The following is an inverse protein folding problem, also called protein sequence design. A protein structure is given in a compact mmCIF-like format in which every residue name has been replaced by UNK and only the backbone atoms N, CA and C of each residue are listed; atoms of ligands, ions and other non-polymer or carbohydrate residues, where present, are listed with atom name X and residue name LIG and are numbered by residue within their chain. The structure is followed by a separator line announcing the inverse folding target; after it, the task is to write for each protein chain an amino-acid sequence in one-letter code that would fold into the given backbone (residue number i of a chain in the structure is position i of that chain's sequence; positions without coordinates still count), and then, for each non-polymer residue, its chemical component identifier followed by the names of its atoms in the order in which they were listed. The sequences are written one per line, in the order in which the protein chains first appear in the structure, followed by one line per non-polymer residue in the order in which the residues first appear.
data_IF_311040438324
#
_entry.id   IF_311040438324
#
_cell.length_a   1.000
_cell.length_b   1.000
_cell.length_c   1.000
_cell.angle_alpha   90.00
_cell.angle_beta   90.00
_cell.angle_gamma   90.00
#
_symmetry.space_group_name_H-M   'P 1'
#
loop_
_entity.id
_entity.type
_entity.pdbx_description
1 polymer ?
#
# COMPACT_ATOMS: atom_id res chain seq x y z
N UNK A 1 0.93 -42.58 19.54
CA UNK A 1 0.89 -41.05 19.45
C UNK A 1 0.60 -40.67 20.80
N UNK A 2 0.47 -41.24 21.69
CA UNK A 2 -0.14 -40.51 23.16
C UNK A 2 0.53 -39.70 24.20
N UNK A 3 2.27 -39.73 23.54
CA UNK A 3 3.53 -38.73 24.70
C UNK A 3 3.44 -37.15 23.98
N UNK A 4 2.63 -36.90 22.93
CA UNK A 4 2.59 -35.07 22.52
C UNK A 4 1.89 -34.37 23.23
N UNK A 5 0.46 -35.16 23.82
CA UNK A 5 -0.43 -34.19 24.43
C UNK A 5 0.27 -33.85 25.80
N UNK A 6 1.35 -34.69 26.80
CA UNK A 6 2.15 -34.20 27.55
C UNK A 6 2.65 -33.23 27.87
N UNK A 7 3.00 -32.60 27.02
CA UNK A 7 3.88 -31.02 26.50
C UNK A 7 3.67 -29.98 25.52
N UNK A 8 2.84 -29.55 26.01
CA UNK A 8 2.42 -28.43 25.06
C UNK A 8 2.93 -27.42 24.62
N UNK A 9 4.44 -27.17 25.45
CA UNK A 9 5.07 -26.03 24.26
C UNK A 9 6.18 -26.71 23.17
N UNK A 10 6.10 -28.23 23.40
CA UNK A 10 7.13 -29.38 22.74
C UNK A 10 5.88 -29.38 21.12
N UNK A 11 4.79 -29.28 21.30
CA UNK A 11 3.68 -29.56 20.71
C UNK A 11 3.71 -27.97 19.87
N UNK A 12 3.64 -27.17 20.56
CA UNK A 12 3.65 -25.58 19.79
C UNK A 12 4.97 -25.33 19.04
N UNK A 13 6.01 -25.90 19.69
CA UNK A 13 7.37 -25.72 18.88
C UNK A 13 7.51 -26.65 17.55
N UNK A 14 6.85 -27.96 17.87
CA UNK A 14 6.81 -28.48 16.31
C UNK A 14 6.01 -28.12 15.43
N UNK A 15 4.76 -27.56 15.87
CA UNK A 15 3.75 -27.22 14.66
C UNK A 15 4.71 -25.57 14.18
N UNK A 16 4.96 -24.62 15.12
CA UNK A 16 5.07 -23.44 14.53
C UNK A 16 6.77 -23.23 14.37
N UNK A 17 7.29 -24.11 15.00
CA UNK A 17 9.09 -24.03 14.02
C UNK A 17 8.80 -24.16 12.75
N UNK A 18 8.70 -25.28 11.99
CA UNK A 18 8.55 -25.28 10.76
C UNK A 18 8.34 -24.37 9.58
N UNK A 19 7.06 -23.13 9.91
CA UNK A 19 6.30 -22.55 9.44
C UNK A 19 7.40 -21.12 9.59
N UNK A 20 7.59 -20.97 11.39
CA UNK A 20 8.03 -20.02 10.83
C UNK A 20 9.80 -19.99 10.93
N UNK A 21 10.33 -20.97 10.57
CA UNK A 21 11.69 -21.24 10.40
C UNK A 21 12.03 -20.83 8.92
N UNK A 22 10.90 -21.28 8.42
CA UNK A 22 10.52 -20.86 7.03
C UNK A 22 10.61 -19.55 6.64
N UNK A 23 9.83 -18.92 6.84
CA UNK A 23 9.74 -17.60 6.57
C UNK A 23 10.93 -16.80 7.27
N UNK A 24 11.15 -17.27 8.62
CA UNK A 24 12.12 -16.41 8.91
C UNK A 24 13.62 -16.35 8.24
N UNK A 25 13.62 -17.61 7.25
CA UNK A 25 15.30 -18.07 6.53
C UNK A 25 14.27 -17.61 5.53
N UNK A 26 13.26 -17.81 4.75
CA UNK A 26 12.86 -16.92 3.45
C UNK A 26 12.91 -15.28 3.53
N UNK A 27 12.55 -14.84 4.53
CA UNK A 27 11.66 -13.38 3.78
C UNK A 27 13.40 -12.83 4.71
N UNK A 28 13.94 -12.84 6.04
CA UNK A 28 15.21 -12.49 6.39
C UNK A 28 16.04 -12.75 5.51
N UNK A 29 16.53 -13.80 5.14
CA UNK A 29 17.80 -13.92 4.23
C UNK A 29 17.33 -13.61 2.69
N UNK A 30 16.41 -13.06 2.36
CA UNK A 30 16.01 -12.55 0.99
C UNK A 30 16.51 -10.82 1.39
N UNK A 31 15.98 -10.54 2.78
CA UNK A 31 16.20 -9.16 3.46
C UNK A 31 17.86 -8.58 3.14
N UNK A 32 18.50 -10.06 4.14
CA UNK A 32 19.75 -9.75 4.53
C UNK A 32 20.44 -9.96 2.87
N UNK A 33 20.63 -10.96 2.03
CA UNK A 33 20.72 -10.43 0.86
C UNK A 33 20.78 -9.14 -0.23
N UNK A 34 19.58 -8.67 -0.05
CA UNK A 34 19.64 -7.88 -0.56
C UNK A 34 20.33 -6.57 -0.10
N UNK A 35 20.40 -6.37 1.44
CA UNK A 35 21.14 -5.16 2.12
C UNK A 35 22.69 -5.44 1.58
N UNK A 36 23.37 -6.96 1.69
CA UNK A 36 24.36 -7.20 1.04
C UNK A 36 24.74 -7.03 0.37
N UNK A 37 24.03 -7.10 -0.85
CA UNK A 37 24.20 -6.68 -2.48
C UNK A 37 24.04 -5.39 -2.76
N UNK A 38 23.53 -4.09 -1.87
CA UNK A 38 23.52 -3.00 -1.65
C UNK A 38 24.77 -2.53 -1.52
N UNK A 39 25.45 -3.21 -0.60
CA UNK A 39 27.11 -2.95 -0.42
C UNK A 39 28.11 -3.39 -1.58
N UNK A 40 28.02 -3.83 -2.48
CA UNK A 40 28.63 -3.72 -3.59
C UNK A 40 28.72 -3.61 -4.71
N UNK A 41 29.63 -3.30 -5.60
CA UNK A 41 29.69 -2.49 -6.49
C UNK A 41 29.74 -3.40 -8.02
N UNK A 42 29.75 -2.67 -9.01
CA UNK A 42 29.75 -2.96 -10.35
C UNK A 42 30.15 -2.50 -11.31
N UNK A 43 31.00 -3.51 -12.46
CA UNK A 43 32.57 -2.93 -12.76
C UNK A 43 31.51 -2.45 -14.11
N UNK A 44 31.57 -0.96 -14.65
CA UNK A 44 30.91 -0.12 -15.64
C UNK A 44 30.90 -0.61 -17.10
N UNK A 45 32.56 -2.05 -17.30
CA UNK A 45 32.95 -1.89 -18.36
C UNK A 45 32.05 -3.74 -18.87
N UNK A 46 32.59 -4.21 -17.79
CA UNK A 46 32.59 -5.98 -17.48
C UNK A 46 31.21 -6.07 -17.25
N UNK A 47 30.07 -5.41 -16.01
CA UNK A 47 29.22 -5.79 -16.15
C UNK A 47 29.04 -6.66 -14.74
N UNK A 48 30.12 -7.42 -14.57
CA UNK A 48 29.90 -8.19 -13.38
C UNK A 48 30.18 -7.18 -12.01
N UNK A 49 29.16 -8.34 -11.27
CA UNK A 49 29.31 -7.93 -9.77
C UNK A 49 30.92 -7.77 -8.80
N UNK A 50 31.42 -6.57 -8.51
CA UNK A 50 32.33 -6.73 -7.56
C UNK A 50 31.30 -6.97 -5.87
N UNK A 51 32.30 -8.41 -5.27
CA UNK A 51 31.80 -8.08 -4.20
C UNK A 51 33.11 -7.60 -2.98
N UNK A 52 33.49 -6.49 -3.30
CA UNK A 52 33.81 -5.64 -2.68
C UNK A 52 32.87 -4.53 -1.97
N UNK A 53 33.26 -4.11 -0.58
CA UNK A 53 32.44 -3.02 0.28
C UNK A 53 32.25 -1.84 -0.40
N UNK A 54 31.49 -1.73 -0.46
CA UNK A 54 31.29 -0.15 -1.13
C UNK A 54 29.94 1.17 -0.47
N UNK A 55 29.84 2.11 -0.59
CA UNK A 55 28.76 2.68 -0.47
C UNK A 55 28.56 3.77 -1.51
N UNK A 56 28.98 3.65 -2.77
CA UNK A 56 29.01 4.26 -3.93
C UNK A 56 27.84 4.30 -4.54
N UNK A 57 27.01 2.65 -4.68
CA UNK A 57 25.59 2.76 -4.65
C UNK A 57 24.51 3.71 -3.80
N UNK A 58 24.84 3.97 -2.34
CA UNK A 58 24.46 4.75 -1.75
C UNK A 58 24.75 6.08 -1.93
N UNK A 59 26.08 6.69 -2.06
CA UNK A 59 26.23 8.08 -2.19
C UNK A 59 26.06 8.51 -3.68
N UNK A 60 25.77 7.59 -4.62
CA UNK A 60 24.74 8.18 -5.71
C UNK A 60 23.84 8.35 -5.97
N UNK A 61 23.21 7.55 -5.02
CA UNK A 61 21.40 7.78 -4.76
C UNK A 61 20.86 9.28 -4.01
N UNK A 62 21.84 9.45 -3.16
CA UNK A 62 22.05 10.57 -2.17
C UNK A 62 22.30 11.65 -3.20
N UNK A 63 23.46 12.00 -3.51
CA UNK A 63 24.23 12.84 -4.55
C UNK A 63 23.02 13.17 -5.49
N UNK A 64 22.91 12.52 -6.12
CA UNK A 64 21.99 13.04 -8.25
C UNK A 64 20.51 13.24 -7.21
N UNK A 65 20.36 14.28 -8.21
CA UNK A 65 18.86 14.73 -8.02
C UNK A 65 17.82 14.16 -8.30
N UNK A 66 18.53 13.49 -9.40
CA UNK A 66 16.60 12.73 -10.14
C UNK A 66 16.77 12.09 -9.18
N UNK A 67 17.27 10.78 -8.44
CA UNK A 67 17.05 9.64 -7.67
C UNK A 67 16.34 10.21 -6.28
N UNK A 68 16.66 11.31 -5.85
CA UNK A 68 15.94 11.92 -4.78
C UNK A 68 14.99 12.36 -4.85
N UNK A 69 14.97 12.90 -5.98
CA UNK A 69 13.16 13.19 -6.56
C UNK A 69 12.75 12.37 -6.98
N UNK A 70 13.23 11.18 -7.26
CA UNK A 70 11.87 10.13 -7.75
C UNK A 70 11.38 9.14 -5.98
N UNK A 71 12.80 9.59 -5.52
CA UNK A 71 12.20 8.90 -3.79
C UNK A 71 11.37 10.00 -3.09
N UNK A 72 11.57 11.16 -3.02
CA UNK A 72 10.20 11.87 -2.57
C UNK A 72 9.25 12.23 -3.30
N UNK A 73 9.30 11.85 -4.50
CA UNK A 73 8.01 11.78 -5.16
C UNK A 73 7.25 10.43 -4.94
N UNK A 74 7.52 9.36 -4.76
CA UNK A 74 7.12 7.89 -4.44
C UNK A 74 6.55 7.83 -3.13
N UNK A 75 7.77 8.71 -2.20
CA UNK A 75 6.87 8.94 -0.77
C UNK A 75 5.50 9.70 -0.65
N UNK A 76 5.66 10.88 -1.86
CA UNK A 76 4.41 11.70 -1.70
C UNK A 76 3.32 11.22 -2.56
N UNK A 77 3.27 10.63 -3.00
CA UNK A 77 2.35 9.51 -3.89
C UNK A 77 1.58 8.54 -2.85
N UNK A 78 2.36 7.87 -2.59
CA UNK A 78 2.09 6.45 -1.32
C UNK A 78 1.44 7.31 -0.08
N UNK A 79 1.33 8.31 0.14
CA UNK A 79 0.86 9.02 1.72
C UNK A 79 -0.76 9.63 0.50
N UNK A 80 -0.40 10.43 -0.18
CA UNK A 80 -1.58 11.17 -1.09
C UNK A 80 -2.81 9.79 -1.80
N UNK A 81 -1.87 9.11 -2.03
CA UNK A 81 -2.73 7.65 -2.16
C UNK A 81 -3.65 7.25 -1.04
N UNK A 82 -2.83 7.26 -0.15
CA UNK A 82 -3.23 6.48 1.32
C UNK A 82 -4.51 7.44 1.78
N UNK A 83 -4.14 8.65 1.87
CA UNK A 83 -4.97 9.65 1.81
C UNK A 83 -6.17 9.54 1.33
N UNK A 84 -6.06 9.60 -0.18
CA UNK A 84 -7.53 9.78 -0.76
C UNK A 84 -8.04 8.67 -0.76
N UNK A 85 -7.44 7.37 -0.24
CA UNK A 85 -8.29 6.09 -0.09
C UNK A 85 -9.03 5.92 1.31
N UNK A 86 -8.22 6.45 2.51
CA UNK A 86 -8.95 6.89 3.49
C UNK A 86 -10.09 7.75 3.50
N UNK A 87 -9.81 8.54 3.21
CA UNK A 87 -11.12 9.43 2.61
C UNK A 87 -12.24 8.98 1.85
N UNK A 88 -12.44 8.45 0.79
CA UNK A 88 -12.96 7.73 0.27
C UNK A 88 -13.86 6.21 0.78
N UNK A 89 -12.93 5.53 1.25
CA UNK A 89 -13.33 4.28 2.13
C UNK A 89 -14.43 4.82 3.79
N UNK A 90 -13.52 5.95 3.63
CA UNK A 90 -14.66 5.89 4.76
C UNK A 90 -16.19 5.98 4.93
N UNK A 91 -16.81 6.84 4.10
CA UNK A 91 -18.12 7.13 3.75
C UNK A 91 -18.54 5.54 3.24
N UNK A 92 -17.78 4.90 2.44
CA UNK A 92 -18.39 3.75 1.96
C UNK A 92 -18.39 2.56 3.02
N UNK A 93 -17.59 2.94 3.73
CA UNK A 93 -17.78 1.77 5.02
C UNK A 93 -18.42 1.69 5.57
N UNK A 94 -19.07 3.08 6.04
CA UNK A 94 -19.91 3.70 7.22
C UNK A 94 -21.38 3.66 6.47
N UNK A 95 -21.19 4.02 5.23
CA UNK A 95 -22.70 3.47 5.04
C UNK A 95 -23.09 2.05 4.54
N UNK A 96 -22.07 1.44 4.01
CA UNK A 96 -22.22 -0.36 4.28
C UNK A 96 -22.57 -0.84 6.00
N UNK A 97 -21.81 -0.47 6.68
CA UNK A 97 -21.65 -0.75 8.14
C UNK A 97 -23.11 -0.21 9.40
N UNK A 98 -23.60 0.83 8.61
CA UNK A 98 -24.93 1.33 9.64
C UNK A 98 -25.84 1.51 9.01
N UNK A 99 -25.87 1.85 7.57
CA UNK A 99 -27.45 2.41 6.42
C UNK A 99 -27.83 1.61 5.89
N UNK A 100 -26.70 0.40 5.38
CA UNK A 100 -27.62 -0.35 4.13
C UNK A 100 -28.09 -1.48 4.39
N UNK A 101 -29.15 -1.85 3.86
CA UNK A 101 -30.04 -2.62 4.43
C UNK A 101 -29.10 -4.08 4.19
N UNK A 102 -29.89 -5.11 4.93
CA UNK A 102 -28.67 -6.80 5.16
C UNK A 102 -28.27 -6.84 3.94
N UNK A 103 -29.68 -6.78 2.71
CA UNK A 103 -29.14 -7.33 1.08
C UNK A 103 -28.12 -6.58 0.26
N UNK A 104 -28.62 -5.39 0.58
CA UNK A 104 -27.69 -3.94 -0.15
C UNK A 104 -26.06 -4.46 0.89
N UNK A 105 -26.24 -4.51 1.68
CA UNK A 105 -24.56 -4.53 2.56
C UNK A 105 -23.92 -6.03 1.83
N UNK A 106 -24.73 -6.78 1.48
CA UNK A 106 -23.71 -8.51 0.96
C UNK A 106 -23.36 -7.94 -0.22
N UNK A 107 -24.16 -7.10 -1.45
CA UNK A 107 -24.02 -7.14 -2.68
C UNK A 107 -23.05 -5.76 -2.40
N UNK A 108 -22.77 -4.77 -1.76
CA UNK A 108 -21.27 -4.01 -1.38
C UNK A 108 -20.20 -4.53 -1.04
N UNK A 109 -20.50 -5.43 -0.35
CA UNK A 109 -19.36 -6.45 0.33
C UNK A 109 -18.72 -7.16 -0.99
N UNK A 110 -19.70 -7.75 -1.88
CA UNK A 110 -19.16 -8.50 -2.75
C UNK A 110 -18.95 -7.39 -3.94
N UNK A 111 -19.23 -6.42 -4.40
CA UNK A 111 -18.88 -5.70 -5.56
C UNK A 111 -17.21 -4.50 -4.96
N UNK A 112 -17.36 -4.40 -3.53
CA UNK A 112 -15.83 -4.09 -3.34
C UNK A 112 -14.61 -5.18 -3.04
N UNK A 113 -15.11 -6.69 -2.76
CA UNK A 113 -14.20 -7.97 -3.15
C UNK A 113 -13.94 -8.00 -4.47
N UNK A 114 -14.84 -7.81 -5.29
CA UNK A 114 -14.97 -8.22 -6.79
C UNK A 114 -13.57 -7.83 -7.89
N UNK A 115 -13.20 -6.40 -7.50
CA UNK A 115 -11.89 -6.13 -8.15
C UNK A 115 -10.67 -7.05 -7.55
N UNK A 116 -10.94 -7.13 -6.68
CA UNK A 116 -9.42 -8.20 -6.42
C UNK A 116 -9.41 -9.25 -6.56
N UNK A 117 -10.89 -10.05 -7.28
CA UNK A 117 -10.22 -11.21 -8.14
C UNK A 117 -10.05 -11.25 -9.49
N UNK A 118 -9.73 -9.88 -10.02
CA UNK A 118 -9.30 -9.59 -11.53
C UNK A 118 -8.25 -8.82 -11.70
N UNK A 119 -7.74 -9.47 -12.68
CA UNK A 119 -5.78 -9.40 -12.70
C UNK A 119 -5.57 -7.78 -12.16
N UNK A 120 -4.69 -8.05 -11.70
CA UNK A 120 -3.75 -6.10 -11.98
C UNK A 120 -3.62 -5.73 -13.39
N UNK A 121 -2.50 -6.72 -13.97
CA UNK A 121 -2.84 -6.04 -15.46
C UNK A 121 -3.60 -5.48 -16.10
N UNK A 122 -5.07 -6.29 -15.89
CA UNK A 122 -6.51 -5.78 -16.58
C UNK A 122 -6.80 -4.42 -16.17
N UNK A 123 -6.68 -4.01 -15.08
CA UNK A 123 -7.03 -3.15 -13.81
C UNK A 123 -6.48 -1.92 -14.97
N UNK A 124 -4.78 -2.55 -14.66
CA UNK A 124 -4.40 -0.82 -15.31
C UNK A 124 -4.32 -0.81 -16.57
N UNK A 125 -4.28 -1.92 -17.41
CA UNK A 125 -4.58 -1.36 -19.06
C UNK A 125 -6.43 -0.62 -19.08
N UNK A 126 -7.16 -1.21 -18.12
CA UNK A 126 -8.33 -0.91 -17.97
C UNK A 126 -8.24 0.84 -17.99
N UNK A 127 -7.62 1.22 -17.13
CA UNK A 127 -7.19 2.76 -16.46
C UNK A 127 -6.91 3.65 -17.79
N UNK A 128 -5.67 2.61 -18.14
CA UNK A 128 -4.58 3.16 -19.08
C UNK A 128 -6.05 3.55 -20.45
N UNK A 129 -6.49 2.51 -20.78
CA UNK A 129 -7.73 3.36 -22.06
C UNK A 129 -8.98 4.09 -21.59
N UNK A 130 -9.04 4.36 -20.15
CA UNK A 130 -9.96 5.66 -19.57
C UNK A 130 -9.21 7.09 -19.80
N UNK A 131 -8.24 6.53 -19.38
CA UNK A 131 -7.28 8.08 -19.43
C UNK A 131 -6.61 8.65 -21.35
N UNK A 132 -6.44 7.46 -21.61
CA UNK A 132 -6.80 7.50 -23.57
C UNK A 132 -6.97 8.67 -24.19
N UNK A 133 -7.04 9.19 -25.14
CA UNK A 133 -7.85 10.39 -26.11
C UNK A 133 -8.93 9.71 -26.16
N UNK A 134 -9.88 10.06 -26.05
CA UNK A 134 -11.45 9.45 -26.28
C UNK A 134 -12.12 8.68 -25.19
N UNK A 135 -11.11 8.63 -24.09
CA UNK A 135 -11.48 7.52 -23.05
C UNK A 135 -12.60 8.12 -21.94
N UNK A 136 -13.42 7.10 -21.26
CA UNK A 136 -13.88 7.90 -20.45
C UNK A 136 -13.84 8.97 -19.56
N UNK A 137 -12.78 8.44 -18.91
CA UNK A 137 -12.35 9.98 -18.12
C UNK A 137 -11.67 11.26 -18.62
N UNK A 138 -11.33 11.05 -19.85
CA UNK A 138 -10.88 12.22 -20.86
C UNK A 138 -12.28 12.75 -21.28
N UNK A 139 -12.78 12.37 -21.97
CA UNK A 139 -14.26 12.64 -22.40
C UNK A 139 -15.14 13.08 -21.63
N UNK A 140 -14.96 12.57 -19.63
CA UNK A 140 -15.57 13.39 -18.64
C UNK A 140 -15.18 14.66 -18.77
N UNK A 141 -13.63 15.33 -18.90
CA UNK A 141 -13.19 16.33 -18.42
C UNK A 141 -13.64 17.31 -19.91
N UNK A 142 -13.04 16.71 -20.62
CA UNK A 142 -13.78 17.73 -22.40
C UNK A 142 -15.01 18.02 -21.89
N UNK A 143 -15.80 17.54 -21.61
CA UNK A 143 -17.80 17.91 -21.59
C UNK A 143 -17.80 18.87 -20.34
N UNK A 144 -16.62 19.08 -19.88
CA UNK A 144 -16.73 20.42 -18.65
C UNK A 144 -15.73 21.60 -19.28
N UNK A 145 -15.67 20.92 -20.33
CA UNK A 145 -14.60 22.16 -20.86
C UNK A 145 -13.08 22.52 -19.93
N UNK A 146 -12.49 21.14 -19.46
CA UNK A 146 -10.99 20.92 -18.98
C UNK A 146 -10.05 20.15 -19.68
N UNK A 147 -9.15 20.15 -19.70
CA UNK A 147 -8.07 19.45 -20.58
C UNK A 147 -8.13 18.15 -19.57
N UNK A 148 -8.01 17.02 -20.70
CA UNK A 148 -8.06 15.82 -19.67
C UNK A 148 -6.48 16.03 -19.72
N UNK A 149 -6.50 15.32 -17.63
CA UNK A 149 -5.03 15.09 -17.27
C UNK A 149 -3.70 14.46 -18.41
N UNK A 150 -4.57 13.29 -19.08
CA UNK A 150 -3.77 12.12 -20.24
C UNK A 150 -3.02 11.35 -19.07
N UNK A 151 -2.23 10.56 -19.66
CA UNK A 151 -0.88 10.00 -18.87
C UNK A 151 0.10 10.90 -18.31
N UNK A 152 0.39 10.25 -16.75
CA UNK A 152 1.00 11.08 -16.38
C UNK A 152 0.82 10.98 -14.48
N UNK A 153 1.26 12.02 -13.49
CA UNK A 153 1.06 11.25 -12.35
C UNK A 153 -0.39 11.52 -11.80
N UNK A 154 -0.85 12.51 -12.45
CA UNK A 154 -3.02 12.22 -11.45
C UNK A 154 -3.17 10.72 -12.32
N UNK A 155 -2.79 10.56 -13.29
CA UNK A 155 -3.65 9.02 -13.80
C UNK A 155 -2.67 8.08 -13.26
N UNK A 156 -1.58 8.22 -12.42
CA UNK A 156 -1.25 7.33 -11.83
C UNK A 156 -1.53 7.09 -10.34
N UNK A 157 -1.88 8.24 -9.57
CA UNK A 157 -2.60 8.35 -8.08
C UNK A 157 -3.84 7.78 -8.29
N UNK A 158 -4.40 8.31 -9.54
CA UNK A 158 -6.16 7.97 -9.44
C UNK A 158 -6.34 6.35 -9.70
N UNK A 159 -5.39 5.92 -10.93
CA UNK A 159 -5.15 4.12 -11.31
C UNK A 159 -4.74 3.49 -9.86
N UNK A 160 -4.03 4.22 -8.75
CA UNK A 160 -3.37 3.45 -7.95
C UNK A 160 -4.61 3.55 -6.35
N UNK A 161 -5.21 4.77 -6.50
CA UNK A 161 -5.98 4.92 -5.27
C UNK A 161 -7.38 3.80 -5.88
N UNK A 162 -7.67 3.56 -7.17
CA UNK A 162 -8.73 2.74 -7.30
C UNK A 162 -8.54 1.18 -6.99
N UNK A 163 -6.96 0.81 -7.47
CA UNK A 163 -6.39 -0.11 -7.31
C UNK A 163 -6.66 -0.77 -5.54
N UNK A 164 -6.06 0.07 -4.61
CA UNK A 164 -5.74 -0.01 -3.01
C UNK A 164 -7.13 0.10 -1.92
N UNK A 165 -7.87 1.30 -3.02
CA UNK A 165 -9.15 1.33 -2.33
C UNK A 165 -9.60 -0.15 -1.37
N UNK A 166 -10.04 -1.40 -1.94
CA UNK A 166 -10.45 -2.37 -1.00
C UNK A 166 -9.85 -2.46 0.40
N UNK A 167 -8.46 -2.80 0.16
CA UNK A 167 -7.89 -2.74 1.42
C UNK A 167 -8.09 -1.61 2.35
N UNK A 168 -8.33 -0.23 1.86
CA UNK A 168 -8.94 1.00 2.62
C UNK A 168 -10.05 0.16 3.53
N UNK A 169 -10.94 0.15 2.87
CA UNK A 169 -12.57 0.02 2.72
C UNK A 169 -12.98 -1.20 3.80
N UNK A 170 -11.88 -2.55 3.82
CA UNK A 170 -12.55 -3.71 4.28
C UNK A 170 -11.92 -3.43 6.03
N UNK A 171 -10.90 -3.18 6.27
CA UNK A 171 -10.48 -2.72 7.93
C UNK A 171 -11.19 -1.92 8.46
N UNK A 172 -11.81 -0.88 7.86
CA UNK A 172 -12.82 0.82 8.17
C UNK A 172 -14.41 -0.33 8.32
N UNK A 173 -14.63 -0.95 7.40
CA UNK A 173 -15.78 -1.63 7.26
C UNK A 173 -15.84 -2.47 8.70
N UNK A 174 -14.91 -3.79 8.68
CA UNK A 174 -14.77 -4.30 10.44
C UNK A 174 -14.71 -3.39 11.44
N UNK A 175 -14.12 -2.33 11.47
CA UNK A 175 -13.41 -1.30 12.89
C UNK A 175 -15.03 -1.21 13.07
N UNK A 176 -16.32 -0.42 12.36
CA UNK A 176 -17.26 -0.05 11.85
C UNK A 176 -18.22 -1.54 12.04
N UNK A 177 -17.98 -2.49 11.95
CA UNK A 177 -18.74 -3.80 12.79
C UNK A 177 -18.99 -3.80 13.89
N UNK A 178 -17.43 -3.49 14.52
CA UNK A 178 -17.44 -3.66 16.05
C UNK A 178 -17.83 -2.46 16.60
N UNK A 179 -18.76 -1.43 16.59
CA UNK A 179 -19.29 -0.40 16.76
C UNK A 179 -20.27 -0.58 17.63
N UNK A 180 -20.61 -0.49 18.93
CA UNK A 180 -21.84 -0.89 19.48
C UNK A 180 -23.14 0.58 18.81
N UNK A 181 -23.91 -0.42 18.17
CA UNK A 181 -25.43 0.66 17.54
C UNK A 181 -25.79 1.80 19.18
N UNK A 182 -25.82 0.66 20.05
CA UNK A 182 -25.86 1.97 21.60
C UNK A 182 -25.61 3.28 21.43
N UNK A 183 -24.31 3.05 21.38
CA UNK A 183 -23.09 4.36 21.44
C UNK A 183 -23.92 5.35 20.47
N UNK A 184 -24.17 4.94 19.78
CA UNK A 184 -24.97 6.18 18.43
C UNK A 184 -26.24 6.56 19.01
N UNK A 185 -27.23 5.78 19.74
CA UNK A 185 -28.28 5.64 20.42
C UNK A 185 -28.08 6.78 21.80
N UNK A 186 -27.31 6.55 22.53
CA UNK A 186 -26.52 7.45 23.50
C UNK A 186 -26.24 8.69 23.07
N UNK A 187 -25.50 8.84 22.07
CA UNK A 187 -25.09 10.19 21.48
C UNK A 187 -26.04 10.87 20.72
N UNK A 188 -27.14 10.37 20.03
CA UNK A 188 -28.02 11.03 20.18
C UNK A 188 -29.19 11.09 21.19
N UNK A 189 -29.62 10.62 22.23
CA UNK A 189 -30.38 10.78 24.04
C UNK A 189 -29.70 11.85 23.85
N UNK A 190 -28.35 12.13 24.17
CA UNK A 190 -27.74 13.48 24.27
C UNK A 190 -27.88 14.63 23.60
N UNK A 191 -28.45 14.26 22.50
CA UNK A 191 -28.95 15.79 21.58
C UNK A 191 -27.77 16.36 20.73
N UNK A 192 -26.95 15.11 20.32
CA UNK A 192 -25.94 15.17 19.61
C UNK A 192 -26.25 15.26 18.38
N UNK A 193 -25.55 16.65 17.40
CA UNK A 193 -26.09 16.50 15.93
C UNK A 193 -25.13 15.24 14.87
N UNK A 194 -25.38 14.60 14.02
CA UNK A 194 -24.53 13.42 13.25
C UNK A 194 -23.46 14.20 13.14
N UNK A 195 -22.90 15.19 12.10
CA UNK A 195 -21.55 15.56 12.53
C UNK A 195 -20.90 15.12 14.01
N UNK A 196 -21.37 15.62 15.20
CA UNK A 196 -20.53 15.28 16.00
C UNK A 196 -20.67 14.08 16.51
N UNK A 197 -21.75 13.09 16.34
CA UNK A 197 -21.37 11.73 16.36
C UNK A 197 -20.58 11.08 15.51
N UNK A 198 -20.42 11.64 14.30
CA UNK A 198 -19.16 11.09 13.94
C UNK A 198 -18.16 11.34 13.79
N UNK A 199 -17.95 12.86 14.41
CA UNK A 199 -16.06 13.33 14.94
C UNK A 199 -15.66 13.14 16.42
N UNK A 200 -17.06 12.48 17.16
CA UNK A 200 -16.71 12.72 18.79
C UNK A 200 -16.60 10.75 18.86
N UNK A 201 -17.40 10.27 18.03
CA UNK A 201 -17.79 9.07 18.81
C UNK A 201 -17.05 8.11 17.24
N UNK A 202 -17.70 8.07 16.29
CA UNK A 202 -17.38 7.15 15.37
C UNK A 202 -15.62 6.99 14.49
N UNK A 203 -14.88 8.27 14.05
CA UNK A 203 -14.02 8.77 13.64
C UNK A 203 -13.00 7.86 15.00
N UNK A 204 -12.87 8.70 16.28
CA UNK A 204 -12.22 7.62 17.18
C UNK A 204 -11.75 6.18 17.47
N UNK A 205 -12.86 5.79 17.13
CA UNK A 205 -12.99 3.91 17.26
C UNK A 205 -12.30 3.87 16.10
N UNK A 206 -12.62 4.31 15.05
CA UNK A 206 -12.40 3.34 13.81
C UNK A 206 -11.15 4.08 13.11
N UNK A 207 -10.52 4.99 13.71
CA UNK A 207 -8.93 5.46 13.51
C UNK A 207 -7.77 4.26 13.42
N UNK A 208 -8.02 3.01 14.58
CA UNK A 208 -6.84 1.84 14.15
C UNK A 208 -7.37 1.58 12.98
N UNK A 209 -8.49 1.09 12.63
CA UNK A 209 -8.58 0.21 11.49
C UNK A 209 -8.65 1.17 10.33
N UNK A 210 -8.55 2.33 10.44
CA UNK A 210 -7.72 3.76 9.02
C UNK A 210 -6.41 2.74 8.79
N UNK A 211 -5.76 3.11 10.26
CA UNK A 211 -4.50 2.90 10.41
C UNK A 211 -3.76 1.39 9.96
N UNK A 212 -4.66 0.23 10.19
CA UNK A 212 -4.32 -0.79 9.79
C UNK A 212 -4.73 -0.84 8.41
N UNK A 213 -5.69 -0.26 7.71
CA UNK A 213 -5.71 -0.16 5.77
C UNK A 213 -5.06 0.58 5.40
N UNK A 214 -4.21 1.70 6.36
CA UNK A 214 -3.05 2.30 5.42
C UNK A 214 -1.94 2.09 5.07
N UNK A 215 -1.61 0.87 6.57
CA UNK A 215 -0.56 0.07 6.46
C UNK A 215 -0.26 -0.71 5.16
N UNK A 216 -1.39 -1.28 4.63
CA UNK A 216 -1.80 -2.06 3.14
C UNK A 216 -1.29 -0.99 1.95
N UNK A 217 -2.27 0.12 1.99
CA UNK A 217 -2.39 1.15 0.86
C UNK A 217 -0.82 1.66 1.06
N UNK A 218 -0.66 2.42 1.61
CA UNK A 218 0.77 2.99 1.83
C UNK A 218 2.21 1.85 1.31
N UNK A 219 1.95 1.16 1.91
CA UNK A 219 3.05 -0.16 1.36
C UNK A 219 3.00 -0.74 -0.10
N UNK A 220 1.60 -1.35 -0.54
CA UNK A 220 1.52 -1.57 -2.28
C UNK A 220 2.02 -0.06 -3.05
N UNK A 221 1.42 1.00 -2.42
CA UNK A 221 1.48 2.37 -3.26
C UNK A 221 3.19 2.20 -3.67
N UNK A 222 3.88 2.14 -2.29
CA UNK A 222 5.69 2.38 -2.16
C UNK A 222 6.04 1.77 -3.08
N UNK A 223 6.00 0.54 -3.50
CA UNK A 223 6.26 -0.58 -3.90
C UNK A 223 6.07 -0.51 -5.75
N UNK A 224 4.73 0.20 -6.00
CA UNK A 224 4.03 -0.24 -7.24
C UNK A 224 5.58 0.55 -8.57
N UNK A 225 5.18 -0.10 -9.35
CA UNK A 225 6.17 -0.12 -10.49
C UNK A 225 5.17 -0.21 -11.74
N UNK A 226 4.14 -1.16 -11.76
CA UNK A 226 3.34 -1.86 -12.66
C UNK A 226 2.48 -0.26 -13.41
N UNK A 227 1.79 -0.03 -12.68
CA UNK A 227 0.42 0.83 -12.71
C UNK A 227 1.37 2.13 -13.11
N UNK A 228 2.51 2.49 -12.83
CA UNK A 228 3.06 4.03 -13.45
C UNK A 228 4.04 3.46 -14.68
N UNK A 229 4.42 2.40 -15.09
CA UNK A 229 4.65 2.17 -16.07
C UNK A 229 3.95 1.84 -17.32
N UNK A 230 2.46 1.94 -17.19
CA UNK A 230 1.70 1.80 -17.75
C UNK A 230 0.64 3.22 -17.90
N UNK A 231 0.43 3.50 -16.64
CA UNK A 231 -0.39 5.02 -16.77
C UNK A 231 0.58 6.07 -16.75
N UNK A 232 1.97 6.05 -16.36
CA UNK A 232 2.62 6.94 -15.50
C UNK A 232 3.44 8.32 -16.67
N UNK A 233 3.19 7.94 -18.27
CA UNK A 233 4.01 8.62 -18.74
C UNK A 233 5.31 8.49 -18.92
N UNK A 234 6.07 9.69 -18.51
CA UNK A 234 7.46 9.92 -17.83
C UNK A 234 7.66 9.96 -16.74
N UNK A 235 6.57 9.88 -15.96
CA UNK A 235 7.11 9.91 -14.55
C UNK A 235 7.59 8.35 -14.11
N UNK A 236 8.68 8.39 -12.92
CA UNK A 236 9.04 7.58 -12.69
C UNK A 236 8.76 7.12 -11.00
N UNK A 237 8.47 6.25 -10.41
CA UNK A 237 8.22 5.96 -8.88
C UNK A 237 9.68 4.87 -8.54
N UNK A 238 10.07 4.59 -7.24
CA UNK A 238 11.12 3.57 -7.02
C UNK A 238 11.10 2.18 -7.87
N UNK A 239 9.82 2.19 -7.35
CA UNK A 239 9.90 0.71 -7.92
C UNK A 239 10.55 0.56 -9.70
N UNK A 240 10.08 1.53 -10.28
CA UNK A 240 10.37 1.76 -11.64
C UNK A 240 12.10 1.57 -11.56
N UNK A 241 12.80 2.56 -11.12
CA UNK A 241 14.12 2.53 -11.20
C UNK A 241 14.70 1.11 -10.75
N UNK A 242 14.05 0.20 -9.48
CA UNK A 242 14.60 -0.94 -9.58
C UNK A 242 14.72 -1.49 -10.58
N UNK A 243 13.60 -1.93 -10.73
CA UNK A 243 12.95 -2.84 -12.19
C UNK A 243 13.73 -2.33 -13.74
N UNK A 244 14.41 -1.18 -13.87
CA UNK A 244 14.93 -0.97 -14.60
C UNK A 244 16.39 -1.62 -14.25
N UNK A 245 17.12 -1.66 -13.25
CA UNK A 245 18.19 -1.51 -12.88
C UNK A 245 18.18 -2.77 -12.87
N UNK A 246 17.25 -3.58 -12.66
CA UNK A 246 16.97 -5.25 -12.40
C UNK A 246 17.42 -5.81 -14.04
N UNK A 247 16.59 -5.19 -14.67
CA UNK A 247 16.74 -5.26 -16.16
C UNK A 247 17.32 -5.13 -17.13
N UNK A 248 16.75 -3.59 -17.84
CA UNK A 248 17.83 -3.49 -18.38
C UNK A 248 19.34 -3.00 -18.53
N UNK A 249 19.21 -2.40 -17.22
CA UNK A 249 20.80 -1.55 -17.02
C UNK A 249 21.82 -2.87 -16.21
N UNK A 250 21.35 -4.24 -16.05
CA UNK A 250 21.54 -5.14 -15.35
C UNK A 250 22.78 -4.93 -14.11
N UNK A 251 22.37 -3.89 -12.76
CA UNK A 251 23.21 -2.86 -11.83
C UNK A 251 22.36 -3.33 -10.58
N UNK A 252 22.55 -5.27 -9.99
CA UNK A 252 21.65 -4.95 -9.26
C UNK A 252 22.64 -5.16 -8.06
N UNK A 253 23.63 -4.62 -7.57
CA UNK A 253 23.76 -3.49 -6.21
C UNK A 253 23.19 -2.24 -6.19
N UNK A 254 23.11 -1.58 -7.62
CA UNK A 254 22.38 -0.32 -7.34
C UNK A 254 20.68 -0.17 -6.83
N UNK A 255 20.13 -1.31 -7.85
CA UNK A 255 19.03 -1.51 -7.74
C UNK A 255 18.72 -2.35 -6.07
N UNK A 256 19.33 -3.00 -5.22
CA UNK A 256 19.31 -3.34 -4.34
C UNK A 256 19.44 -2.46 -2.95
N UNK A 257 20.43 -1.09 -3.43
CA UNK A 257 20.38 0.21 -2.71
C UNK A 257 18.85 1.42 -2.84
N UNK A 258 18.60 1.08 -3.98
CA UNK A 258 17.15 1.76 -3.66
C UNK A 258 15.81 0.52 -3.36
N UNK A 259 16.24 -0.35 -3.59
CA UNK A 259 15.15 -1.41 -2.71
C UNK A 259 15.24 -1.44 -1.54
N UNK A 260 16.56 -0.43 -0.45
CA UNK A 260 16.72 -0.34 0.81
C UNK A 260 15.44 0.73 0.88
N UNK A 261 15.24 2.05 0.32
CA UNK A 261 14.35 3.57 0.67
C UNK A 261 13.00 2.81 0.74
N UNK A 262 12.14 1.97 0.46
CA UNK A 262 10.75 1.86 0.50
C UNK A 262 11.11 0.73 1.96
N UNK A 263 11.64 -0.07 2.04
CA UNK A 263 11.99 -1.28 3.74
C UNK A 263 12.13 0.25 4.62
N UNK A 264 13.00 0.97 5.00
CA UNK A 264 13.85 2.01 5.33
C UNK A 264 12.21 2.93 5.93
N UNK A 265 11.60 3.82 4.87
CA UNK A 265 10.23 4.57 4.85
C UNK A 265 8.91 3.90 5.54
N UNK A 266 9.48 1.96 5.04
CA UNK A 266 7.35 1.28 5.60
C UNK A 266 8.00 1.10 7.25
N UNK A 267 9.64 0.64 7.36
CA UNK A 267 10.02 0.57 9.24
C UNK A 267 9.59 2.15 9.81
N UNK A 268 9.79 3.31 8.80
CA UNK A 268 9.62 4.47 9.87
C UNK A 268 8.07 4.75 9.59
N UNK A 269 7.37 4.15 8.88
CA UNK A 269 6.05 4.04 9.02
C UNK A 269 5.12 3.47 10.05
N UNK A 270 5.70 1.93 10.22
CA UNK A 270 5.47 1.79 11.16
C UNK A 270 5.88 1.87 12.62
N UNK A 271 6.70 2.34 12.81
CA UNK A 271 7.14 2.62 14.03
C UNK A 271 6.28 4.20 14.51
N UNK A 272 6.11 5.51 13.61
CA UNK A 272 5.24 6.48 13.38
C UNK A 272 3.75 6.03 14.11
N UNK A 273 3.08 4.73 13.23
CA UNK A 273 1.56 3.69 13.67
C UNK A 273 1.63 3.13 15.24
N UNK A 274 2.56 2.77 15.11
CA UNK A 274 2.84 2.18 16.43
C UNK A 274 2.83 2.93 17.95
N UNK A 275 3.01 4.31 17.73
CA UNK A 275 2.74 5.21 18.70
C UNK A 275 1.50 5.79 18.89
N UNK A 276 1.12 5.35 17.57
CA UNK A 276 -0.78 5.60 17.87
C UNK A 276 -1.74 4.76 18.69
N UNK A 277 -0.79 3.77 18.92
CA UNK A 277 -1.58 2.34 19.67
C UNK A 277 -3.08 1.71 19.08
N UNK A 278 -2.83 2.40 17.49
CA UNK A 278 -3.85 1.40 16.67
C UNK A 278 -3.05 -0.13 16.46
N UNK A 279 -1.83 -0.49 16.92
CA UNK A 279 -1.66 -1.43 16.73
C UNK A 279 -2.01 -2.34 18.06
N UNK A 280 -2.11 -2.19 19.03
CA UNK A 280 -2.79 -3.34 20.31
C UNK A 280 -4.39 -3.31 19.72
N UNK A 281 -5.00 -2.78 18.81
CA UNK A 281 -6.56 -2.89 18.53
C UNK A 281 -6.49 -4.11 17.39
N UNK A 282 -5.16 -4.88 16.37
CA UNK A 282 -5.15 -5.09 15.50
C UNK A 282 -4.92 -6.96 16.41
#
# INVERSE_FOLDING_TARGET
MSGLHRHPRVRLGLLLGPPILWLGVAYLGALAALFVTALWSQDSFTGLIEREWTLDSFRTLFTVEVYRTIALRTIGVALLVTVIDAVVAFPIALYMSKVARPGLRRFLLVAVLMPLWASYLVKAYAWRGMFAEGGLVSSMFEAVGLQSPGFGLTATVVTLAYLWLPYMILPIYAGLERLPDSLLEASADLGAKTTQTIRRVVVPVVVPAMVAGSIFTFSLTLGDYIAVRIVGGTNQLLGNVVYDNVGAANNLPFAAAVATIPVVVMLGYLAAVRRTGAMESL
#
